data_IF_597372462131
#
_entry.id   IF_597372462131
#
_cell.length_a   1.000
_cell.length_b   1.000
_cell.length_c   1.000
_cell.angle_alpha   90.00
_cell.angle_beta   90.00
_cell.angle_gamma   90.00
#
_symmetry.space_group_name_H-M   'P 1'
#
loop_
_entity.id
_entity.type
_entity.pdbx_description
1 polymer ?
#
# COMPACT_ATOMS: atom_id res chain seq x y z
N UNK A 1 16.54 -3.20 15.29
CA UNK A 1 16.04 -2.51 14.23
C UNK A 1 15.44 -1.77 15.16
N UNK A 2 15.27 0.18 14.61
CA UNK A 2 14.67 0.92 15.58
C UNK A 2 14.40 2.14 14.07
N UNK A 3 13.16 3.18 14.64
CA UNK A 3 12.77 4.27 13.63
C UNK A 3 13.64 4.62 13.42
N UNK A 4 14.91 5.31 13.97
CA UNK A 4 15.71 6.17 13.44
C UNK A 4 16.57 5.55 13.05
N UNK A 5 17.14 4.06 12.78
CA UNK A 5 17.99 3.53 11.86
C UNK A 5 17.41 3.16 10.74
N UNK A 6 15.52 2.59 10.57
CA UNK A 6 15.35 2.57 9.16
C UNK A 6 15.52 4.07 8.28
N UNK A 7 14.94 5.23 9.49
CA UNK A 7 15.35 6.73 8.30
C UNK A 7 16.58 6.86 7.85
N UNK A 8 17.38 6.63 8.79
CA UNK A 8 19.25 6.65 8.40
C UNK A 8 19.10 5.58 6.90
N UNK A 9 18.11 4.80 6.98
CA UNK A 9 18.56 3.88 5.60
C UNK A 9 17.66 3.97 4.32
N UNK A 10 16.68 4.90 4.74
CA UNK A 10 15.69 5.59 3.78
C UNK A 10 16.55 6.76 3.32
N UNK A 11 16.86 7.88 3.90
CA UNK A 11 18.07 8.83 3.61
C UNK A 11 19.04 8.69 3.12
N UNK A 12 19.79 7.28 2.97
CA UNK A 12 21.22 7.21 2.55
C UNK A 12 20.64 6.01 1.67
N UNK A 13 18.99 5.77 0.67
CA UNK A 13 18.95 4.75 -0.39
C UNK A 13 19.53 3.86 0.33
N UNK A 14 19.16 3.20 1.29
CA UNK A 14 19.89 1.48 1.61
C UNK A 14 19.05 0.38 1.34
N UNK A 15 17.93 1.01 0.70
CA UNK A 15 16.97 -0.10 0.97
C UNK A 15 16.72 -0.61 -1.04
N UNK A 16 16.82 -1.78 -1.70
CA UNK A 16 17.46 -1.49 -2.51
C UNK A 16 15.70 -2.50 -3.57
N UNK A 17 14.59 -2.35 -2.19
CA UNK A 17 13.44 -2.58 -3.11
C UNK A 17 12.69 -2.47 -1.74
N UNK A 18 11.57 -1.82 -2.00
CA UNK A 18 10.36 -1.53 -0.60
C UNK A 18 9.98 -2.52 0.04
N UNK A 19 9.87 -3.61 -0.61
CA UNK A 19 9.98 -4.96 0.51
C UNK A 19 10.84 -4.86 1.66
N UNK A 20 12.36 -4.57 1.40
CA UNK A 20 13.36 -4.67 2.49
C UNK A 20 12.54 -3.71 3.73
N UNK A 21 12.38 -2.48 3.59
CA UNK A 21 11.73 -1.68 4.91
C UNK A 21 11.07 -2.08 5.23
N UNK A 22 9.25 -2.59 4.51
CA UNK A 22 8.98 -3.46 5.06
C UNK A 22 9.04 -4.33 6.16
N UNK A 23 10.45 -5.13 5.84
CA UNK A 23 11.32 -6.03 6.78
C UNK A 23 11.69 -5.82 7.62
N UNK A 24 12.41 -4.63 7.75
CA UNK A 24 12.81 -3.59 9.08
C UNK A 24 11.58 -3.17 9.65
N UNK A 25 10.08 -3.00 9.18
CA UNK A 25 9.29 -2.30 10.17
C UNK A 25 8.52 -3.59 10.72
N UNK A 26 8.39 -4.64 10.13
CA UNK A 26 8.29 -6.01 10.81
C UNK A 26 8.95 -6.44 12.12
N UNK A 27 10.19 -6.23 11.50
CA UNK A 27 11.27 -6.79 12.96
C UNK A 27 10.94 -5.29 14.33
N UNK A 28 10.67 -4.30 13.79
CA UNK A 28 10.28 -3.41 14.95
C UNK A 28 9.45 -3.75 15.85
N UNK A 29 8.35 -4.07 15.26
CA UNK A 29 6.89 -5.04 15.66
C UNK A 29 7.08 -6.06 16.19
N UNK A 30 8.00 -7.12 15.53
CA UNK A 30 7.88 -8.48 15.95
C UNK A 30 8.61 -8.46 17.16
N UNK A 31 9.69 -7.27 17.75
CA UNK A 31 10.93 -7.18 18.68
C UNK A 31 9.70 -6.52 19.70
N UNK A 32 8.88 -5.91 19.39
CA UNK A 32 7.87 -5.09 20.65
C UNK A 32 7.22 -6.19 21.17
N UNK A 33 6.49 -7.31 20.08
CA UNK A 33 5.61 -8.14 20.87
C UNK A 33 6.38 -9.39 21.55
N UNK A 34 8.03 -9.51 21.25
CA UNK A 34 8.19 -10.51 22.11
C UNK A 34 8.59 -10.02 23.29
N UNK A 35 9.25 -8.77 23.38
CA UNK A 35 9.72 -7.97 24.46
C UNK A 35 8.82 -7.40 25.43
N UNK A 36 7.30 -7.13 25.33
CA UNK A 36 6.27 -6.43 26.02
C UNK A 36 5.33 -7.82 26.32
N UNK A 37 5.19 -7.72 27.79
CA UNK A 37 4.01 -8.31 27.83
C UNK A 37 2.39 -8.06 27.23
N UNK A 38 1.29 -9.04 27.10
CA UNK A 38 0.15 -8.22 26.22
C UNK A 38 -0.52 -7.79 27.36
N UNK A 39 -1.21 -6.83 26.73
CA UNK A 39 -1.85 -5.76 27.58
C UNK A 39 -1.32 -4.30 28.21
N UNK A 40 0.05 -4.47 28.36
CA UNK A 40 1.12 -3.35 28.24
C UNK A 40 0.80 -2.34 27.36
N UNK A 41 0.67 -1.36 27.95
CA UNK A 41 1.16 0.13 27.22
C UNK A 41 1.75 -0.01 26.20
N UNK A 42 3.33 -0.24 26.06
CA UNK A 42 3.85 -0.60 24.86
C UNK A 42 3.57 -1.82 24.03
N UNK A 43 2.79 -2.77 24.22
CA UNK A 43 2.31 -3.52 23.61
C UNK A 43 1.36 -3.21 22.93
N UNK A 44 0.26 -2.32 23.25
CA UNK A 44 -0.84 -2.14 22.77
C UNK A 44 -0.58 -0.24 21.89
N UNK A 45 0.58 0.68 21.91
CA UNK A 45 0.84 1.14 21.48
C UNK A 45 1.89 0.15 20.29
N UNK A 46 2.37 -0.37 20.35
CA UNK A 46 2.86 -1.06 19.35
C UNK A 46 2.14 -1.88 18.15
N UNK A 47 1.02 -2.19 18.88
CA UNK A 47 0.33 -2.94 18.00
C UNK A 47 -0.79 -1.83 16.70
N UNK A 48 -0.92 -0.85 17.31
CA UNK A 48 -1.70 0.33 16.88
C UNK A 48 -0.58 1.24 15.65
N UNK A 49 0.13 1.15 15.58
CA UNK A 49 1.52 1.33 14.98
C UNK A 49 1.33 0.34 13.95
N UNK A 50 1.51 -0.97 14.16
CA UNK A 50 1.60 -2.00 13.16
C UNK A 50 0.13 -1.99 12.57
N UNK A 51 -1.00 -1.69 12.85
CA UNK A 51 -2.36 -1.40 11.86
C UNK A 51 -2.46 -0.65 11.08
N UNK A 52 -1.78 0.58 11.95
CA UNK A 52 -1.65 1.83 11.06
C UNK A 52 -0.37 1.54 9.78
N UNK A 53 0.88 1.16 9.67
CA UNK A 53 1.54 0.55 8.91
C UNK A 53 0.73 -0.43 7.86
N UNK A 54 0.44 -1.12 8.53
CA UNK A 54 -0.89 -1.97 7.38
C UNK A 54 -1.48 -1.51 6.55
N UNK A 55 -2.29 -0.63 7.42
CA UNK A 55 -2.73 0.10 6.09
C UNK A 55 -2.30 1.04 5.27
N UNK A 56 -1.25 1.52 5.50
CA UNK A 56 -0.54 2.70 4.19
C UNK A 56 -0.02 1.76 3.45
N UNK A 57 0.94 0.63 3.77
CA UNK A 57 1.49 -0.78 3.26
C UNK A 57 0.25 -0.82 2.00
N UNK A 58 -0.36 -1.56 2.68
CA UNK A 58 -1.55 -1.86 1.39
C UNK A 58 -2.12 -1.23 0.34
N UNK A 59 -2.15 0.17 0.80
CA UNK A 59 -2.41 1.26 -0.49
C UNK A 59 -1.53 1.10 -0.99
N UNK A 60 -0.21 1.20 -0.80
CA UNK A 60 0.98 1.85 -1.46
C UNK A 60 1.44 0.18 -2.19
N UNK A 61 0.70 -0.77 -2.45
CA UNK A 61 1.14 -2.28 -2.65
C UNK A 61 0.13 -2.06 -4.15
N UNK A 62 -1.24 -1.91 -3.93
CA UNK A 62 -2.07 -1.41 -4.81
C UNK A 62 -1.77 -0.40 -6.14
N UNK A 63 -1.43 0.33 -5.27
CA UNK A 63 -0.92 1.70 -6.43
C UNK A 63 0.28 0.94 -6.93
N UNK A 64 1.22 0.61 -6.85
CA UNK A 64 2.53 0.08 -7.26
C UNK A 64 1.84 -1.02 -8.60
N UNK A 65 1.00 -2.00 -7.84
CA UNK A 65 0.86 -3.32 -8.72
C UNK A 65 -0.60 -2.46 -10.25
N UNK A 66 -1.31 -1.35 -9.58
CA UNK A 66 -1.69 -0.76 -10.92
C UNK A 66 -0.95 0.06 -11.70
N UNK A 67 -0.03 0.69 -11.48
CA UNK A 67 1.48 1.27 -12.11
C UNK A 67 1.60 0.27 -13.18
N UNK A 68 2.33 -0.55 -13.03
CA UNK A 68 2.67 -2.02 -13.44
C UNK A 68 1.51 -2.12 -14.49
N UNK A 69 0.63 -2.63 -14.24
CA UNK A 69 -0.74 -3.02 -14.28
C UNK A 69 -0.95 -1.81 -15.93
N UNK A 70 -0.82 -1.13 -15.81
CA UNK A 70 -1.10 0.60 -17.06
C UNK A 70 0.33 0.66 -17.93
N UNK A 71 1.50 0.54 -17.20
CA UNK A 71 2.73 0.30 -17.99
C UNK A 71 2.57 -0.61 -18.75
N UNK A 72 2.13 -1.99 -18.63
CA UNK A 72 1.80 -3.44 -19.27
C UNK A 72 0.74 -3.28 -20.94
N UNK A 73 -0.03 -2.56 -20.51
CA UNK A 73 -1.22 -2.49 -21.00
C UNK A 73 -0.61 -1.19 -22.34
N UNK A 74 -0.13 -0.59 -22.17
CA UNK A 74 0.13 0.71 -23.13
C UNK A 74 0.09 -0.49 -24.58
N UNK A 75 -1.03 -0.82 -25.43
CA UNK A 75 -1.62 -0.97 -26.47
C UNK A 75 -1.46 0.31 -27.55
N UNK A 76 -0.31 -0.15 -28.53
CA UNK A 76 -0.10 1.59 -29.03
C UNK A 76 -1.45 1.84 -29.68
N UNK A 77 -1.75 3.06 -29.76
CA UNK A 77 -3.28 3.85 -30.86
C UNK A 77 -3.49 2.81 -32.21
N UNK A 78 -2.30 2.18 -32.93
CA UNK A 78 -2.78 1.11 -34.00
C UNK A 78 -3.09 0.14 -34.06
N UNK A 79 -2.77 -0.33 -32.59
CA UNK A 79 -3.48 -2.17 -32.21
C UNK A 79 -5.03 -1.91 -31.62
N UNK A 80 -5.19 -0.53 -31.84
CA UNK A 80 -7.03 -0.88 -31.29
C UNK A 80 -7.95 -0.68 -32.46
N UNK A 81 -7.67 -0.37 -33.67
CA UNK A 81 -8.63 -0.70 -35.09
C UNK A 81 -9.65 -1.64 -35.14
N UNK A 82 -9.04 -3.22 -34.17
CA UNK A 82 -9.75 -3.81 -34.36
C UNK A 82 -10.83 -5.14 -33.53
N UNK A 83 -10.58 -4.27 -32.41
CA UNK A 83 -11.17 -4.71 -30.78
C UNK A 83 -13.04 -4.23 -30.48
N UNK A 84 -13.45 -5.17 -30.65
CA UNK A 84 -15.50 -4.79 -30.68
C UNK A 84 -15.08 -5.11 -28.87
N UNK A 85 -15.53 -4.01 -28.24
CA UNK A 85 -15.65 -3.43 -26.49
C UNK A 85 -17.14 -4.23 -26.19
N UNK A 86 -17.58 -5.24 -26.32
CA UNK A 86 -18.71 -5.59 -25.64
C UNK A 86 -18.77 -6.70 -25.15
N UNK A 87 -17.27 -7.48 -24.43
CA UNK A 87 -17.15 -8.37 -23.30
C UNK A 87 -16.69 -8.05 -22.05
N UNK A 88 -15.58 -6.88 -21.93
CA UNK A 88 -15.12 -6.73 -20.51
C UNK A 88 -15.97 -5.55 -20.04
N UNK A 89 -16.82 -5.07 -20.22
CA UNK A 89 -18.13 -3.87 -19.56
C UNK A 89 -18.67 -5.11 -18.77
N UNK A 90 -18.65 -6.12 -18.52
CA UNK A 90 -19.50 -7.39 -17.75
C UNK A 90 -19.18 -7.43 -16.98
N UNK A 91 -17.54 -7.86 -16.54
CA UNK A 91 -16.87 -8.30 -15.54
C UNK A 91 -16.40 -7.39 -14.26
N UNK A 92 -16.32 -5.96 -15.19
CA UNK A 92 -15.74 -5.01 -14.75
C UNK A 92 -17.13 -4.19 -13.44
N UNK A 93 -18.07 -4.48 -13.87
CA UNK A 93 -19.35 -4.04 -13.53
C UNK A 93 -19.59 -4.97 -12.11
N UNK A 94 -19.68 -6.62 -12.22
CA UNK A 94 -19.59 -6.88 -11.09
C UNK A 94 -18.85 -7.33 -10.37
N UNK A 95 -17.11 -7.16 -10.13
CA UNK A 95 -16.25 -6.37 -9.45
C UNK A 95 -16.93 -5.38 -8.75
N UNK A 96 -17.16 -4.30 -9.02
CA UNK A 96 -17.73 -3.26 -8.49
C UNK A 96 -19.13 -3.61 -7.88
N UNK A 97 -20.07 -4.15 -7.91
CA UNK A 97 -20.98 -4.55 -7.40
C UNK A 97 -20.64 -5.63 -5.98
N UNK A 98 -19.99 -6.24 -5.93
CA UNK A 98 -19.25 -6.79 -5.15
C UNK A 98 -18.54 -6.28 -3.90
N UNK A 99 -17.93 -5.53 -4.55
CA UNK A 99 -17.22 -4.35 -4.05
C UNK A 99 -17.96 -3.17 -2.75
N UNK A 100 -19.52 -2.56 -3.45
CA UNK A 100 -20.53 -2.18 -2.74
C UNK A 100 -21.10 -2.87 -1.54
N UNK A 101 -21.03 -4.16 -1.78
CA UNK A 101 -21.84 -5.30 -1.00
C UNK A 101 -20.99 -5.52 0.29
N UNK A 102 -19.70 -5.64 0.00
CA UNK A 102 -18.99 -5.77 1.07
C UNK A 102 -18.34 -4.45 2.04
N UNK A 103 -18.53 -3.45 1.58
CA UNK A 103 -18.44 -1.94 2.13
C UNK A 103 -19.27 -1.71 3.27
N UNK A 104 -20.29 -2.32 3.48
CA UNK A 104 -21.46 -1.73 3.99
C UNK A 104 -21.68 -1.96 5.73
N UNK A 105 -20.31 -2.42 5.98
CA UNK A 105 -19.82 -2.39 7.30
C UNK A 105 -18.43 -1.64 7.85
N UNK A 106 -18.90 -0.16 8.31
CA UNK A 106 -18.27 0.34 8.71
C UNK A 106 -17.39 1.56 8.18
N UNK A 107 -17.59 2.79 8.03
CA UNK A 107 -17.04 3.87 7.76
C UNK A 107 -16.61 4.33 6.61
N UNK A 108 -17.11 5.72 6.22
CA UNK A 108 -16.44 6.70 4.88
C UNK A 108 -16.01 7.65 5.55
N UNK A 109 -14.48 7.82 5.08
CA UNK A 109 -13.52 9.02 5.32
C UNK A 109 -12.30 9.02 5.30
N UNK A 110 -11.71 8.70 3.88
CA UNK A 110 -10.92 9.12 3.14
C UNK A 110 -10.69 9.31 1.98
N UNK A 111 -11.23 10.49 1.27
CA UNK A 111 -10.77 11.00 0.22
C UNK A 111 -10.31 12.40 0.31
N UNK A 112 -10.09 13.20 1.50
CA UNK A 112 -9.47 13.67 1.66
C UNK A 112 -8.29 14.50 2.26
N UNK A 113 -6.77 14.23 1.58
CA UNK A 113 -5.79 15.08 1.68
C UNK A 113 -4.44 14.98 0.98
N UNK A 114 -4.85 14.83 0.03
CA UNK A 114 -3.48 15.32 -1.13
C UNK A 114 -2.11 16.20 -0.95
N UNK A 115 -1.23 16.48 -0.84
CA UNK A 115 0.29 16.92 -0.92
C UNK A 115 0.81 16.80 0.18
N UNK A 116 0.81 15.49 0.76
CA UNK A 116 2.27 15.12 1.24
C UNK A 116 3.19 14.06 1.12
N UNK A 117 2.89 13.21 -0.26
CA UNK A 117 3.87 11.97 0.00
C UNK A 117 4.38 11.54 -1.12
N UNK A 118 4.23 12.60 -2.15
CA UNK A 118 4.79 12.74 -3.49
C UNK A 118 6.01 13.28 -3.95
N UNK A 119 6.86 13.45 -2.67
CA UNK A 119 8.24 14.12 -2.71
C UNK A 119 8.75 13.03 -2.42
N UNK A 120 8.84 11.58 -1.84
CA UNK A 120 9.54 10.85 -1.09
C UNK A 120 10.30 9.84 -2.31
N UNK A 121 9.34 10.14 -3.29
CA UNK A 121 10.39 8.94 -4.68
C UNK A 121 10.08 9.45 -5.59
N UNK A 122 10.28 11.16 -6.01
CA UNK A 122 10.04 12.20 -7.16
C UNK A 122 11.69 12.04 -7.76
N UNK A 123 11.89 10.97 -8.72
CA UNK A 123 12.91 11.17 -9.89
C UNK A 123 14.08 12.30 -10.03
N UNK A 124 15.24 12.16 -9.15
CA UNK A 124 16.48 12.84 -10.47
C UNK A 124 17.13 11.54 -10.32
#
# INVERSE_FOLDING_TARGET
MDLFTINLKLVNNQYSNPSEFKDDMNLIFNNCFISNDIGTEMYNLGKELNCNFKECWTVYYYQEQNSLEQELFHIEPEDLQGFQIEEYSQEFQFEQETFKLNSSAHHPFILTTYSGLSNMFGNH
#
